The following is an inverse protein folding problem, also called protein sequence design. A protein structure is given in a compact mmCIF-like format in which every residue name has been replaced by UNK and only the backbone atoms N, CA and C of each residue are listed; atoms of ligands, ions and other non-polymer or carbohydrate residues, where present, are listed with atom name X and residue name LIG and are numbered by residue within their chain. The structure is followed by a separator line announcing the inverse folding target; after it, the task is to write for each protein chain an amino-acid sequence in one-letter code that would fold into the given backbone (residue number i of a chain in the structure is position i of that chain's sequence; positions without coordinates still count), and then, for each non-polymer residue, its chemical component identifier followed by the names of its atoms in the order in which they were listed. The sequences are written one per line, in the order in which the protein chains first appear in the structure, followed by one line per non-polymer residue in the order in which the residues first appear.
data_IF_540808152201
#
_entry.id   IF_540808152201
#
_cell.length_a   1.000
_cell.length_b   1.000
_cell.length_c   1.000
_cell.angle_alpha   90.00
_cell.angle_beta   90.00
_cell.angle_gamma   90.00
#
_symmetry.space_group_name_H-M   'P 1'
#
loop_
_entity.id
_entity.type
_entity.pdbx_description
1 polymer ?
#
# COMPACT_ATOMS: atom_id res chain seq x y z
N UNK A 1 0.36 -16.91 -37.81
CA UNK A 1 1.08 -17.52 -36.41
C UNK A 1 2.43 -16.57 -36.53
N UNK A 2 2.68 -15.84 -35.93
CA UNK A 2 3.66 -15.04 -35.49
C UNK A 2 4.59 -15.99 -34.51
N UNK A 3 5.75 -16.20 -35.53
CA UNK A 3 6.48 -17.25 -34.47
C UNK A 3 7.43 -16.59 -33.46
N UNK A 4 6.99 -17.36 -32.36
CA UNK A 4 7.72 -17.09 -30.98
C UNK A 4 9.27 -17.18 -30.87
N UNK A 5 9.83 -16.22 -30.76
CA UNK A 5 10.84 -16.26 -30.41
C UNK A 5 11.34 -16.52 -28.75
N UNK A 6 12.67 -17.27 -28.78
CA UNK A 6 12.76 -17.88 -27.01
C UNK A 6 14.37 -17.19 -27.16
N UNK A 7 14.64 -17.08 -26.15
CA UNK A 7 16.04 -16.55 -25.51
C UNK A 7 16.67 -17.79 -25.46
N UNK A 8 18.17 -18.05 -25.99
CA UNK A 8 19.05 -19.17 -26.40
C UNK A 8 19.05 -20.20 -24.82
N UNK A 9 18.79 -21.36 -25.18
CA UNK A 9 18.84 -22.98 -24.61
C UNK A 9 17.14 -22.85 -23.85
N UNK A 10 16.36 -21.88 -24.51
CA UNK A 10 14.87 -21.72 -24.10
C UNK A 10 14.18 -23.05 -25.12
N UNK A 11 13.30 -23.78 -24.56
CA UNK A 11 12.65 -24.29 -25.54
C UNK A 11 10.82 -24.11 -25.94
N UNK A 12 10.29 -23.97 -27.08
CA UNK A 12 8.61 -23.58 -26.63
C UNK A 12 7.73 -24.04 -25.65
N UNK A 13 6.83 -22.91 -25.41
CA UNK A 13 5.70 -23.79 -24.11
C UNK A 13 4.71 -23.59 -25.22
N UNK A 14 4.21 -24.66 -24.65
CA UNK A 14 2.98 -25.32 -25.61
C UNK A 14 2.16 -25.41 -24.68
N UNK A 15 0.55 -26.02 -24.99
CA UNK A 15 -0.46 -26.05 -23.81
C UNK A 15 -0.38 -27.38 -23.63
N UNK A 16 0.08 -28.70 -24.54
CA UNK A 16 0.06 -29.93 -24.56
C UNK A 16 0.89 -30.41 -23.43
N UNK A 17 1.80 -29.84 -22.98
CA UNK A 17 3.11 -30.00 -22.32
C UNK A 17 2.20 -30.36 -20.99
N UNK A 18 2.89 -31.36 -20.48
CA UNK A 18 2.88 -32.52 -19.12
C UNK A 18 3.25 -31.29 -18.10
N UNK A 19 2.85 -30.88 -17.08
CA UNK A 19 3.20 -30.08 -15.66
C UNK A 19 4.65 -29.87 -15.62
N UNK A 20 5.05 -31.01 -15.58
CA UNK A 20 6.75 -30.98 -15.10
C UNK A 20 7.37 -30.65 -16.64
N UNK A 21 7.23 -31.13 -17.51
CA UNK A 21 8.23 -30.38 -18.74
C UNK A 21 8.17 -29.14 -18.79
N UNK A 22 6.72 -28.51 -18.84
CA UNK A 22 6.11 -26.87 -18.18
C UNK A 22 6.91 -26.39 -17.37
N UNK A 23 6.98 -26.84 -15.81
CA UNK A 23 7.96 -26.32 -15.06
C UNK A 23 9.42 -26.08 -15.14
N UNK A 24 10.01 -27.60 -16.21
CA UNK A 24 11.53 -27.35 -16.34
C UNK A 24 11.87 -25.99 -17.45
N UNK A 25 11.01 -25.81 -18.35
CA UNK A 25 10.98 -25.26 -19.50
C UNK A 25 10.91 -23.35 -18.83
N UNK A 26 9.76 -23.31 -17.74
CA UNK A 26 9.78 -22.06 -17.14
C UNK A 26 10.94 -21.83 -16.50
N UNK A 27 11.34 -22.78 -15.73
CA UNK A 27 12.59 -22.55 -15.11
C UNK A 27 13.83 -22.39 -16.03
N UNK A 28 14.28 -23.11 -17.01
CA UNK A 28 14.70 -22.49 -18.00
C UNK A 28 14.65 -21.20 -17.95
N UNK A 29 13.46 -20.73 -18.78
CA UNK A 29 13.23 -19.38 -18.76
C UNK A 29 13.62 -18.57 -17.98
N UNK A 30 12.90 -18.64 -16.68
CA UNK A 30 12.96 -17.51 -15.91
C UNK A 30 14.74 -17.38 -15.66
N UNK A 31 15.78 -18.04 -16.17
CA UNK A 31 16.77 -18.44 -15.85
C UNK A 31 17.66 -17.24 -16.88
N UNK A 32 17.20 -17.34 -17.98
CA UNK A 32 17.37 -16.59 -19.36
C UNK A 32 17.37 -15.72 -19.03
N UNK A 33 15.72 -15.25 -18.88
CA UNK A 33 15.22 -13.52 -18.40
C UNK A 33 15.81 -13.25 -17.30
N UNK A 34 16.25 -13.46 -16.33
CA UNK A 34 16.73 -12.90 -14.64
C UNK A 34 18.07 -12.77 -15.48
N UNK A 35 18.39 -13.37 -15.98
CA UNK A 35 20.47 -12.83 -16.35
C UNK A 35 20.34 -12.22 -17.73
N UNK A 36 19.21 -11.61 -18.37
CA UNK A 36 19.28 -11.03 -19.24
C UNK A 36 19.13 -9.25 -18.75
N UNK A 37 20.46 -8.63 -19.69
CA UNK A 37 20.22 -6.71 -19.48
C UNK A 37 19.23 -6.27 -20.31
N UNK A 38 18.69 -4.86 -20.18
CA UNK A 38 17.68 -3.75 -20.94
C UNK A 38 18.57 -3.40 -22.20
N UNK A 39 20.03 -3.52 -22.10
CA UNK A 39 21.04 -3.09 -23.30
C UNK A 39 21.06 -4.70 -24.40
N UNK A 40 20.73 -5.70 -24.25
CA UNK A 40 20.31 -6.32 -25.29
C UNK A 40 19.96 -6.36 -26.39
N UNK A 41 20.72 -6.84 -27.85
CA UNK A 41 20.25 -5.97 -28.88
C UNK A 41 18.55 -6.89 -29.11
N UNK A 42 18.64 -8.11 -28.91
CA UNK A 42 17.51 -9.08 -29.02
C UNK A 42 16.30 -8.58 -27.75
N UNK A 43 16.15 -7.84 -27.01
CA UNK A 43 15.09 -8.02 -26.34
C UNK A 43 13.86 -7.65 -26.95
N UNK A 44 13.71 -6.90 -28.21
CA UNK A 44 12.31 -6.57 -28.98
C UNK A 44 12.27 -7.98 -29.91
N UNK A 45 12.64 -8.73 -30.12
CA UNK A 45 12.29 -10.16 -30.47
C UNK A 45 11.47 -10.35 -29.57
N UNK A 46 11.58 -10.47 -28.12
CA UNK A 46 10.70 -11.46 -27.07
C UNK A 46 9.57 -10.88 -27.20
N UNK A 47 8.76 -9.59 -27.99
CA UNK A 47 7.56 -9.34 -27.30
C UNK A 47 6.54 -10.35 -27.89
N UNK A 48 5.93 -11.49 -28.52
CA UNK A 48 5.95 -12.56 -28.54
C UNK A 48 6.10 -13.20 -27.58
N UNK A 49 6.83 -13.69 -27.32
CA UNK A 49 7.12 -14.34 -25.87
C UNK A 49 6.32 -13.58 -24.59
N UNK A 50 6.35 -12.51 -25.16
CA UNK A 50 5.96 -11.63 -23.16
C UNK A 50 4.34 -11.21 -23.43
N UNK A 51 3.68 -11.33 -24.24
CA UNK A 51 2.19 -11.52 -25.23
C UNK A 51 1.70 -12.88 -24.54
N UNK A 52 2.48 -14.02 -24.89
CA UNK A 52 1.97 -15.54 -24.63
C UNK A 52 2.03 -16.06 -23.07
N UNK A 53 2.73 -15.34 -22.47
CA UNK A 53 2.85 -15.48 -20.90
C UNK A 53 1.88 -15.28 -20.29
N UNK A 54 0.92 -14.09 -20.98
CA UNK A 54 0.13 -13.74 -19.98
C UNK A 54 -1.33 -13.97 -20.40
N UNK A 55 -1.23 -14.43 -21.11
CA UNK A 55 -2.74 -15.74 -22.09
C UNK A 55 -3.35 -16.15 -20.89
N UNK A 56 -4.27 -16.34 -20.97
CA UNK A 56 -5.24 -16.87 -19.16
C UNK A 56 -5.25 -18.40 -19.14
N UNK A 57 -4.21 -19.15 -20.06
CA UNK A 57 -3.83 -20.47 -20.08
C UNK A 57 -2.55 -20.42 -18.36
N UNK A 58 -1.43 -19.75 -18.88
CA UNK A 58 -0.59 -19.49 -17.68
C UNK A 58 -1.21 -19.05 -16.43
N UNK A 59 -1.48 -18.07 -16.54
CA UNK A 59 -2.21 -16.96 -15.77
C UNK A 59 -2.85 -17.72 -14.39
N UNK A 60 -3.95 -18.73 -15.04
CA UNK A 60 -4.85 -19.49 -14.39
C UNK A 60 -4.59 -21.15 -14.26
N UNK A 61 -3.41 -21.35 -14.70
CA UNK A 61 -2.81 -22.63 -14.79
C UNK A 61 -3.12 -23.33 -13.26
N UNK A 62 -3.25 -24.41 -13.36
CA UNK A 62 -3.83 -25.58 -11.90
C UNK A 62 -2.81 -25.77 -10.95
N UNK A 63 -1.43 -25.49 -11.55
CA UNK A 63 -0.19 -25.38 -10.31
C UNK A 63 0.10 -24.18 -10.61
N UNK A 64 0.71 -24.36 -9.08
CA UNK A 64 0.92 -22.85 -8.39
C UNK A 64 2.77 -22.38 -8.47
N UNK A 65 3.53 -24.18 -9.03
CA UNK A 65 4.60 -23.89 -9.54
C UNK A 65 4.98 -22.91 -11.07
N UNK A 66 4.16 -23.48 -11.55
CA UNK A 66 3.87 -23.12 -13.01
C UNK A 66 3.09 -21.27 -13.27
N UNK A 67 2.51 -21.10 -11.86
CA UNK A 67 2.45 -19.51 -11.79
C UNK A 67 3.07 -18.42 -11.23
N UNK A 68 4.14 -19.58 -10.21
CA UNK A 68 5.30 -18.58 -9.36
C UNK A 68 6.67 -18.87 -10.49
N UNK A 69 6.51 -19.43 -11.41
CA UNK A 69 7.20 -19.26 -12.66
C UNK A 69 6.97 -18.44 -13.70
N UNK A 70 5.53 -18.40 -14.00
CA UNK A 70 5.03 -17.09 -14.90
C UNK A 70 5.47 -15.44 -14.25
N UNK A 71 4.94 -15.65 -13.10
CA UNK A 71 5.09 -14.11 -12.50
C UNK A 71 6.64 -13.86 -12.17
N UNK A 72 7.57 -14.81 -12.02
CA UNK A 72 8.59 -14.49 -12.08
C UNK A 72 9.15 -14.09 -13.51
N UNK A 73 9.01 -14.79 -14.53
CA UNK A 73 9.51 -14.17 -15.62
C UNK A 73 8.54 -13.08 -16.30
N UNK A 74 7.38 -12.51 -15.90
CA UNK A 74 6.52 -11.40 -16.36
C UNK A 74 7.39 -10.15 -15.32
N UNK A 75 7.92 -10.61 -14.76
CA UNK A 75 8.53 -9.71 -13.95
C UNK A 75 9.57 -9.48 -14.38
N UNK A 76 10.76 -10.41 -15.03
CA UNK A 76 12.03 -10.16 -15.46
C UNK A 76 12.21 -9.21 -17.00
N UNK A 77 10.00 -9.93 -17.63
CA UNK A 77 10.43 -8.97 -18.62
C UNK A 77 9.71 -7.53 -18.53
N UNK A 78 9.04 -7.15 -17.38
CA UNK A 78 9.12 -5.36 -17.48
C UNK A 78 10.55 -5.27 -16.76
N UNK A 79 10.75 -5.74 -16.11
CA UNK A 79 12.80 -4.90 -16.16
C UNK A 79 13.44 -5.07 -17.23
N UNK A 80 13.10 -6.24 -17.94
CA UNK A 80 14.24 -5.84 -19.10
C UNK A 80 13.76 -4.95 -20.76
N UNK A 81 12.57 -4.94 -20.74
CA UNK A 81 11.72 -3.68 -21.55
C UNK A 81 11.71 -2.71 -21.02
N UNK A 82 11.62 -2.27 -19.66
CA UNK A 82 11.82 -0.66 -19.29
C UNK A 82 12.85 -0.09 -20.06
N UNK A 83 12.53 1.35 -20.43
CA UNK A 83 11.47 1.83 -19.73
C UNK A 83 10.24 1.27 -20.48
N UNK A 84 9.86 0.85 -21.88
CA UNK A 84 8.70 1.15 -22.36
C UNK A 84 8.17 -0.57 -22.32
N UNK A 85 7.16 -1.06 -21.30
CA UNK A 85 6.41 -2.52 -21.19
C UNK A 85 6.20 -2.70 -22.73
N UNK A 86 6.31 -4.10 -22.86
CA UNK A 86 5.50 -4.74 -24.20
C UNK A 86 3.73 -4.66 -23.97
N UNK A 87 3.04 -4.57 -22.61
CA UNK A 87 1.55 -4.72 -22.41
C UNK A 87 1.63 -3.23 -22.68
N UNK A 88 -0.06 -3.58 -23.51
CA UNK A 88 -0.62 -1.63 -24.05
C UNK A 88 -1.72 -1.92 -23.50
N UNK A 89 -2.37 -3.01 -23.61
CA UNK A 89 -3.79 -3.08 -23.11
C UNK A 89 -4.02 -2.96 -21.46
N UNK A 90 -5.32 -2.21 -21.38
CA UNK A 90 -5.08 -2.01 -19.51
C UNK A 90 -6.05 -3.37 -19.23
N UNK A 91 -6.92 -3.83 -19.76
CA UNK A 91 -7.21 -5.05 -18.77
C UNK A 91 -6.15 -5.87 -19.18
N UNK A 92 -5.72 -6.47 -19.83
CA UNK A 92 -4.33 -7.24 -19.66
C UNK A 92 -2.85 -6.57 -18.79
N UNK A 93 -2.70 -5.62 -18.79
CA UNK A 93 -2.03 -4.95 -17.20
C UNK A 93 -2.54 -5.16 -16.13
N UNK A 94 -3.91 -4.55 -16.10
CA UNK A 94 -4.67 -4.99 -14.98
C UNK A 94 -4.82 -6.52 -14.62
N UNK A 95 -4.75 -7.34 -15.66
CA UNK A 95 -4.72 -8.90 -15.15
C UNK A 95 -3.43 -9.16 -14.51
N UNK A 96 -2.91 -8.70 -15.36
CA UNK A 96 -0.86 -8.82 -15.04
C UNK A 96 -0.62 -8.43 -13.17
N UNK A 97 -1.00 -7.34 -13.46
CA UNK A 97 -1.01 -6.67 -11.44
C UNK A 97 -1.70 -7.44 -10.45
N UNK A 98 -2.63 -7.89 -11.32
CA UNK A 98 -3.69 -8.94 -9.87
C UNK A 98 -3.12 -10.07 -9.76
N UNK A 99 -2.62 -10.67 -10.63
CA UNK A 99 -1.92 -12.07 -10.68
C UNK A 99 -1.17 -11.89 -9.87
N UNK A 100 0.08 -10.93 -10.04
CA UNK A 100 1.38 -10.42 -9.15
C UNK A 100 1.03 -10.63 -7.73
N UNK A 101 -0.81 -9.86 -7.31
CA UNK A 101 -1.30 -9.98 -6.14
C UNK A 101 -1.64 -11.18 -5.56
N UNK A 102 -2.08 -12.25 -6.25
CA UNK A 102 -2.41 -13.05 -6.21
C UNK A 102 -0.85 -13.88 -5.75
N UNK A 103 0.21 -13.97 -6.59
CA UNK A 103 1.48 -14.33 -6.04
C UNK A 103 2.14 -14.27 -4.94
N UNK A 104 2.15 -12.74 -4.72
CA UNK A 104 2.57 -11.94 -3.49
C UNK A 104 2.15 -12.72 -2.08
N UNK A 105 0.94 -12.66 -2.08
CA UNK A 105 -0.05 -13.30 -1.12
C UNK A 105 1.00 -15.44 -0.41
N UNK A 106 1.60 -15.81 -1.51
CA UNK A 106 2.90 -16.52 -0.99
C UNK A 106 3.94 -16.36 -0.30
N UNK A 107 4.10 -14.80 0.49
CA UNK A 107 5.15 -14.50 1.17
C UNK A 107 4.55 -14.64 2.25
N UNK A 108 3.17 -15.05 2.76
CA UNK A 108 2.82 -15.15 4.26
C UNK A 108 3.08 -16.15 5.10
N UNK A 109 3.82 -16.80 4.20
CA UNK A 109 4.68 -18.06 5.55
C UNK A 109 6.52 -18.42 4.78
N UNK A 110 7.04 -17.04 5.44
CA UNK A 110 8.66 -17.19 5.36
C UNK A 110 8.92 -19.07 5.16
N UNK A 111 8.60 -19.71 5.68
CA UNK A 111 9.19 -21.53 6.02
C UNK A 111 8.44 -22.07 4.71
N UNK A 112 7.93 -21.50 3.83
CA UNK A 112 7.58 -22.32 2.18
C UNK A 112 8.81 -22.31 1.59
N UNK A 113 8.73 -23.45 0.87
CA UNK A 113 9.95 -24.13 0.02
C UNK A 113 9.88 -23.12 -1.21
N UNK A 114 8.72 -23.09 -1.77
CA UNK A 114 9.09 -21.47 -2.36
C UNK A 114 8.85 -20.22 -2.15
N UNK A 115 9.61 -19.80 -0.93
CA UNK A 115 9.53 -18.67 -0.25
C UNK A 115 11.09 -17.85 -0.90
N UNK A 116 11.84 -18.78 -1.49
CA UNK A 116 12.92 -17.95 -1.95
C UNK A 116 12.70 -17.21 -3.52
N UNK A 117 11.36 -17.81 -4.34
CA UNK A 117 10.94 -17.62 -5.50
C UNK A 117 9.85 -16.24 -5.06
N UNK A 118 9.04 -16.40 -3.81
CA UNK A 118 7.78 -15.24 -3.69
C UNK A 118 9.18 -13.96 -3.17
N UNK A 119 9.96 -13.94 -2.47
CA UNK A 119 10.85 -13.30 -2.18
C UNK A 119 11.90 -12.56 -3.32
N UNK A 120 12.06 -13.03 -4.40
CA UNK A 120 12.53 -12.68 -5.42
C UNK A 120 11.46 -11.71 -6.43
N UNK A 121 10.12 -12.20 -6.41
CA UNK A 121 9.56 -11.73 -6.83
C UNK A 121 9.18 -10.69 -6.65
N UNK A 122 9.05 -10.30 -5.36
CA UNK A 122 9.00 -9.03 -4.67
C UNK A 122 9.85 -7.96 -4.69
N UNK A 123 11.37 -8.60 -4.37
CA UNK A 123 12.58 -7.79 -4.95
C UNK A 123 12.59 -7.31 -5.99
N UNK A 124 12.26 -7.82 -7.61
CA UNK A 124 12.30 -7.24 -8.44
C UNK A 124 11.18 -6.09 -9.07
N UNK A 125 9.47 -6.61 -8.30
CA UNK A 125 8.62 -5.83 -8.91
C UNK A 125 9.19 -4.11 -7.54
N UNK A 126 9.57 -4.56 -6.57
CA UNK A 126 10.16 -2.81 -6.03
C UNK A 126 11.10 -2.72 -6.64
N UNK A 127 12.20 -2.71 -7.15
CA UNK A 127 13.65 -2.31 -7.67
C UNK A 127 12.61 -1.80 -9.29
N UNK A 128 12.52 -2.54 -9.85
CA UNK A 128 11.36 -1.91 -11.04
C UNK A 128 10.33 -0.73 -10.95
N UNK A 129 9.97 -0.76 -9.60
CA UNK A 129 8.76 0.00 -9.26
C UNK A 129 7.64 -0.50 -9.97
N UNK A 130 7.33 -1.77 -10.59
CA UNK A 130 6.72 -2.22 -11.63
C UNK A 130 5.09 -1.66 -11.67
N UNK A 131 4.62 -1.34 -10.18
CA UNK A 131 3.27 -1.18 -9.71
C UNK A 131 2.85 -0.13 -10.28
N UNK A 132 3.98 1.10 -10.63
CA UNK A 132 3.37 2.33 -11.12
C UNK A 132 2.82 2.55 -12.45
N UNK A 133 3.20 1.63 -13.12
CA UNK A 133 2.24 0.93 -14.65
C UNK A 133 0.80 1.30 -14.30
N UNK A 134 0.58 0.72 -13.06
CA UNK A 134 -0.95 1.14 -12.87
C UNK A 134 -1.72 2.26 -12.74
N UNK A 135 -0.29 3.74 -12.93
CA UNK A 135 -1.25 4.65 -12.87
C UNK A 135 -2.05 5.22 -14.19
N UNK A 136 -1.87 4.10 -15.16
CA UNK A 136 -2.52 4.88 -16.69
C UNK A 136 -3.49 3.92 -16.73
N UNK A 137 -4.09 2.96 -15.64
CA UNK A 137 -4.89 2.43 -15.93
C UNK A 137 -6.49 3.13 -15.35
N UNK A 138 -7.73 2.82 -15.87
CA UNK A 138 -9.14 3.11 -15.24
C UNK A 138 -8.90 2.12 -14.22
N UNK A 139 -10.05 3.52 -13.16
CA UNK A 139 -10.08 1.92 -12.14
C UNK A 139 -8.55 1.40 -11.15
N UNK A 140 -7.31 1.74 -11.34
CA UNK A 140 -6.34 1.79 -10.71
C UNK A 140 -6.46 1.70 -8.92
N UNK A 141 -7.39 2.30 -8.77
CA UNK A 141 -7.37 2.04 -7.05
C UNK A 141 -8.40 0.58 -6.43
N UNK A 142 -8.88 -0.29 -7.54
CA UNK A 142 -8.80 -1.45 -7.26
C UNK A 142 -7.78 -2.50 -6.80
N UNK A 143 -6.88 -2.19 -7.60
CA UNK A 143 -5.57 -2.75 -7.78
C UNK A 143 -4.95 -2.69 -6.28
N UNK A 144 -5.04 -0.92 -6.09
CA UNK A 144 -4.06 -0.40 -4.81
C UNK A 144 -4.52 -1.05 -3.87
N UNK A 145 -6.31 -1.03 -3.26
CA UNK A 145 -7.10 -1.51 -2.46
C UNK A 145 -6.06 -3.28 -1.78
N UNK A 146 -6.52 -3.98 -3.21
CA UNK A 146 -6.26 -5.26 -3.08
C UNK A 146 -4.28 -5.56 -2.54
N UNK A 147 -3.63 -4.64 -2.96
CA UNK A 147 -2.40 -4.65 -2.73
C UNK A 147 -2.58 -4.39 -1.47
N UNK A 148 -3.00 -3.32 -0.68
CA UNK A 148 -2.78 -3.08 0.59
C UNK A 148 -3.05 -3.85 1.43
N UNK A 149 -4.32 -4.02 0.81
CA UNK A 149 -5.29 -5.25 2.27
C UNK A 149 -4.46 -6.58 1.98
N UNK A 150 -3.86 -7.06 1.23
CA UNK A 150 -2.93 -8.36 1.42
C UNK A 150 -1.60 -7.98 1.59
N UNK A 151 -0.95 -6.93 1.46
CA UNK A 151 0.37 -6.72 2.51
C UNK A 151 0.09 -6.19 3.94
N UNK A 152 -0.90 -5.66 4.41
CA UNK A 152 -1.04 -5.91 5.62
C UNK A 152 -1.73 -6.88 6.69
N UNK A 153 -2.54 -7.87 5.65
CA UNK A 153 -2.79 -9.05 6.16
C UNK A 153 -1.36 -10.23 6.17
N UNK A 154 -1.00 -10.19 5.05
CA UNK A 154 0.06 -11.58 5.43
C UNK A 154 1.65 -11.21 6.08
N UNK A 155 1.80 -9.79 6.26
CA UNK A 155 2.81 -9.63 7.27
C UNK A 155 2.63 -9.90 8.64
N UNK A 156 3.89 -10.53 8.85
CA UNK A 156 3.94 -11.20 10.36
C UNK A 156 5.75 -10.78 11.04
N UNK A 157 5.33 -11.57 12.29
CA UNK A 157 7.04 -11.34 12.81
C UNK A 157 8.12 -12.07 11.96
N UNK A 158 7.79 -13.49 11.32
CA UNK A 158 8.59 -14.04 11.08
C UNK A 158 9.61 -13.25 9.55
N UNK A 159 8.88 -12.34 9.07
CA UNK A 159 8.86 -12.06 8.09
C UNK A 159 10.39 -10.78 8.48
N UNK A 160 11.52 -10.63 7.78
CA UNK A 160 12.87 -10.08 7.99
C UNK A 160 12.98 -8.81 7.29
N UNK A 161 13.63 -7.79 8.16
CA UNK A 161 13.27 -6.69 7.84
C UNK A 161 13.69 -6.56 6.15
N UNK A 162 14.02 -7.17 5.29
CA UNK A 162 14.57 -6.76 4.07
C UNK A 162 13.30 -7.01 2.99
N UNK A 163 12.50 -8.39 3.36
CA UNK A 163 10.61 -8.57 3.16
C UNK A 163 10.38 -6.64 3.72
N UNK A 164 10.09 -6.74 4.84
CA UNK A 164 9.20 -5.23 5.25
C UNK A 164 9.86 -4.29 4.37
N UNK A 165 10.84 -3.84 3.82
CA UNK A 165 11.39 -2.44 3.23
C UNK A 165 11.22 -2.85 1.84
N UNK A 166 11.29 -3.92 1.20
CA UNK A 166 10.25 -3.59 -0.12
C UNK A 166 9.03 -3.62 -0.20
N UNK A 167 7.96 -4.03 0.92
CA UNK A 167 6.59 -4.22 0.66
C UNK A 167 6.23 -2.82 0.98
N UNK A 168 7.27 -1.78 1.45
CA UNK A 168 7.25 -0.45 1.57
C UNK A 168 7.62 0.19 0.31
N UNK A 169 8.66 -0.15 0.07
CA UNK A 169 9.15 0.51 -1.58
C UNK A 169 8.22 0.67 -2.83
N UNK A 170 7.42 -0.45 -2.80
CA UNK A 170 6.43 -0.85 -3.60
C UNK A 170 4.94 0.16 -3.13
N UNK A 171 4.74 0.07 -1.88
CA UNK A 171 3.50 0.73 -1.32
C UNK A 171 3.49 2.05 -1.46
N UNK A 172 4.82 2.55 -0.95
CA UNK A 172 4.81 4.18 -1.26
C UNK A 172 5.09 4.92 -2.38
N UNK A 173 5.35 4.62 -3.37
CA UNK A 173 5.14 4.80 -4.57
C UNK A 173 3.94 5.37 -5.00
N UNK A 174 2.93 4.68 -4.72
CA UNK A 174 1.43 4.63 -4.96
C UNK A 174 0.55 5.59 -4.21
N UNK A 175 0.82 5.86 -2.74
CA UNK A 175 0.73 7.24 -1.90
C UNK A 175 1.17 8.74 -2.92
N UNK A 176 2.55 8.70 -2.54
CA UNK A 176 3.00 9.68 -3.28
C UNK A 176 2.81 10.19 -4.58
N UNK A 177 3.11 9.44 -5.91
CA UNK A 177 2.83 9.69 -7.17
C UNK A 177 1.67 9.49 -7.77
N UNK A 178 0.52 8.83 -6.80
CA UNK A 178 -0.80 9.04 -7.48
C UNK A 178 -1.52 10.37 -7.27
N UNK A 179 -2.87 10.44 -8.59
CA UNK A 179 -3.23 11.94 -8.61
C UNK A 179 -4.20 11.96 -7.45
N UNK A 180 -4.96 10.67 -6.84
CA UNK A 180 -5.85 10.31 -5.93
C UNK A 180 -5.81 9.63 -5.06
N UNK A 181 -5.22 9.64 -3.43
CA UNK A 181 -5.74 8.45 -3.06
C UNK A 181 -6.72 8.74 -2.47
N UNK A 182 -7.58 7.35 -2.89
CA UNK A 182 -9.27 7.07 -2.42
C UNK A 182 -9.27 7.14 -0.91
N UNK A 183 -10.07 7.00 -0.29
CA UNK A 183 -10.90 6.68 0.94
C UNK A 183 -10.95 5.33 1.35
N UNK A 184 -11.01 4.41 0.84
CA UNK A 184 -11.33 3.62 1.13
C UNK A 184 -9.75 2.88 1.10
N UNK A 185 -8.75 3.18 0.37
CA UNK A 185 -6.95 3.00 0.26
C UNK A 185 -6.70 3.65 1.86
N UNK A 186 -6.87 4.48 2.09
CA UNK A 186 -7.11 5.56 3.20
C UNK A 186 -7.08 5.01 4.24
N UNK A 187 -8.36 4.42 4.63
CA UNK A 187 -8.96 3.76 5.64
C UNK A 187 -8.47 2.45 5.77
N UNK A 188 -7.98 1.36 4.50
CA UNK A 188 -6.94 0.47 4.73
C UNK A 188 -4.88 0.51 5.31
N UNK A 189 -5.09 2.37 5.00
CA UNK A 189 -3.70 2.00 5.64
C UNK A 189 -3.59 2.51 7.30
N UNK A 190 -4.71 3.49 7.83
CA UNK A 190 -5.34 3.97 8.93
C UNK A 190 -6.25 3.06 9.94
N UNK A 191 -6.99 2.30 9.55
CA UNK A 191 -7.18 1.13 10.61
C UNK A 191 -6.26 0.17 11.36
N UNK A 192 -5.01 -0.01 10.42
CA UNK A 192 -3.96 -0.76 11.36
C UNK A 192 -3.70 -0.17 12.31
N UNK A 193 -3.57 1.32 12.42
CA UNK A 193 -2.74 1.96 13.51
C UNK A 193 -4.06 2.29 14.89
N UNK A 194 -5.00 2.05 14.91
CA UNK A 194 -6.07 2.06 15.88
C UNK A 194 -6.46 0.22 16.64
N UNK A 195 -7.16 0.88 17.93
CA UNK A 195 -7.42 -0.27 18.46
C UNK A 195 -8.77 -0.88 17.73
N UNK A 196 -8.90 -2.21 17.45
CA UNK A 196 -8.23 -3.31 18.05
C UNK A 196 -7.42 -3.50 16.74
N UNK A 197 -6.92 -3.36 15.69
CA UNK A 197 -6.04 -3.44 14.86
C UNK A 197 -5.00 -3.61 15.23
N UNK A 198 -4.30 -2.70 15.77
CA UNK A 198 -2.88 -2.26 15.77
C UNK A 198 -2.40 -3.08 17.29
N UNK A 199 -3.39 -3.29 18.33
CA UNK A 199 -2.84 -4.81 18.92
C UNK A 199 -3.00 -6.21 18.80
N UNK A 200 -4.02 -6.30 17.78
CA UNK A 200 -4.03 -7.56 16.72
C UNK A 200 -3.20 -8.21 16.00
N UNK A 201 -2.69 -7.49 15.25
CA UNK A 201 -1.58 -7.48 14.91
C UNK A 201 0.08 -6.17 14.86
N UNK A 202 0.83 -6.03 15.61
CA UNK A 202 1.94 -5.63 15.61
C UNK A 202 2.60 -5.05 14.57
N UNK A 203 2.59 -5.52 13.61
CA UNK A 203 3.53 -5.78 12.29
C UNK A 203 3.08 -5.13 11.27
N UNK A 204 1.45 -5.33 11.21
CA UNK A 204 0.92 -4.32 10.45
C UNK A 204 0.40 -3.12 10.71
N UNK A 205 0.61 -2.76 12.06
CA UNK A 205 0.93 -1.66 13.14
C UNK A 205 2.59 -0.53 12.45
N UNK A 206 3.41 -1.39 12.43
CA UNK A 206 4.88 -1.01 12.17
C UNK A 206 4.50 -1.01 10.73
N UNK A 207 4.01 -1.38 9.78
CA UNK A 207 4.30 -1.07 8.12
C UNK A 207 3.61 0.11 7.93
N UNK A 208 2.40 0.38 9.30
CA UNK A 208 1.46 1.77 8.50
C UNK A 208 2.09 2.84 9.29
N UNK A 209 2.42 2.40 9.99
CA UNK A 209 3.66 3.51 10.64
C UNK A 209 4.74 3.93 9.49
N UNK A 210 5.48 3.47 9.57
CA UNK A 210 6.09 3.59 8.44
C UNK A 210 6.38 4.01 7.16
N UNK A 211 5.00 3.70 6.48
CA UNK A 211 4.07 4.20 5.57
C UNK A 211 3.79 6.03 5.49
N UNK A 212 3.23 6.03 6.76
CA UNK A 212 2.53 7.32 6.98
C UNK A 212 3.45 7.96 7.39
N UNK A 213 4.92 7.85 7.89
CA UNK A 213 6.09 8.60 8.30
C UNK A 213 6.94 9.11 6.13
N UNK A 214 6.88 8.25 5.78
CA UNK A 214 7.37 8.04 4.66
C UNK A 214 6.97 9.36 3.23
N UNK A 215 5.66 8.46 3.97
CA UNK A 215 4.07 9.06 2.81
C UNK A 215 3.61 10.44 3.34
N UNK A 216 4.45 11.46 4.63
CA UNK A 216 3.47 12.04 5.22
C UNK A 216 2.98 13.39 4.67
N UNK A 217 4.00 14.12 3.51
CA UNK A 217 3.62 15.26 2.97
C UNK A 217 2.70 15.05 1.69
N UNK A 218 2.50 13.99 1.24
CA UNK A 218 1.47 13.64 0.23
C UNK A 218 -0.26 13.06 1.25
N UNK A 219 0.40 12.32 2.62
CA UNK A 219 -0.73 11.96 3.04
C UNK A 219 -1.80 13.56 3.98
N UNK A 220 -0.99 14.25 4.13
CA UNK A 220 -1.11 15.67 4.72
C UNK A 220 -2.48 16.27 4.05
N UNK A 221 -2.59 16.63 3.01
CA UNK A 221 -3.94 17.26 2.36
C UNK A 221 -5.06 16.38 2.44
N UNK A 222 -4.56 15.23 2.20
CA UNK A 222 -5.75 14.14 2.13
C UNK A 222 -6.44 13.91 3.40
N UNK A 223 -5.59 13.69 4.83
CA UNK A 223 -5.88 13.14 5.98
C UNK A 223 -6.71 14.47 6.30
N UNK A 224 -6.04 15.75 6.09
CA UNK A 224 -7.17 17.24 6.34
C UNK A 224 -8.32 17.36 6.08
N UNK A 225 -8.46 16.76 4.60
CA UNK A 225 -9.45 16.60 3.77
C UNK A 225 -10.95 16.01 4.11
N UNK A 226 -10.44 14.74 4.59
CA UNK A 226 -10.96 13.32 5.38
C UNK A 226 -11.47 14.03 7.05
N UNK A 227 -10.71 14.36 7.80
CA UNK A 227 -11.30 15.05 8.47
C UNK A 227 -12.09 15.82 8.79
N UNK A 228 -11.84 17.09 8.01
CA UNK A 228 -12.95 17.92 7.78
C UNK A 228 -14.11 17.15 7.32
N UNK A 229 -14.68 16.67 6.33
CA UNK A 229 -15.12 15.88 5.89
C UNK A 229 -16.47 15.10 6.82
N UNK A 230 -15.35 14.03 7.80
CA UNK A 230 -16.05 13.41 8.65
C UNK A 230 -16.78 13.97 10.20
N UNK A 231 -15.58 15.27 10.52
CA UNK A 231 -15.51 16.31 12.09
C UNK A 231 -16.50 17.03 11.47
N UNK A 232 -16.48 18.09 10.06
CA UNK A 232 -16.92 19.42 10.33
C UNK A 232 -18.07 19.03 9.89
N UNK A 233 -18.74 18.61 8.69
CA UNK A 233 -19.36 18.81 8.07
C UNK A 233 -20.05 17.10 8.36
N UNK A 234 -19.62 16.69 8.97
CA UNK A 234 -20.45 15.55 9.84
C UNK A 234 -21.06 14.34 8.82
N UNK A 235 -20.40 13.85 7.22
CA UNK A 235 -20.34 13.34 6.32
C UNK A 235 -19.44 11.83 6.75
N UNK A 236 -20.45 10.77 7.34
CA UNK A 236 -19.98 9.38 7.27
C UNK A 236 -20.07 8.50 7.13
N UNK A 237 -19.40 8.01 6.49
CA UNK A 237 -19.45 6.62 5.28
C UNK A 237 -19.45 5.70 6.53
N UNK A 238 -20.43 4.25 6.44
CA UNK A 238 -20.43 3.92 7.14
C UNK A 238 -19.20 2.13 6.67
N UNK A 239 -18.88 3.03 5.50
CA UNK A 239 -18.52 1.56 4.71
C UNK A 239 -16.61 2.10 5.35
N UNK A 240 -16.27 3.08 6.00
CA UNK A 240 -15.25 3.21 5.93
C UNK A 240 -15.18 3.11 7.63
N UNK A 241 -13.71 1.90 8.33
CA UNK A 241 -14.05 1.59 9.46
C UNK A 241 -13.52 2.56 10.56
N UNK A 242 -12.72 3.48 10.27
CA UNK A 242 -11.80 4.43 10.81
C UNK A 242 -12.67 5.60 11.48
N UNK A 243 -13.78 5.62 10.60
CA UNK A 243 -14.90 6.92 10.72
C UNK A 243 -15.77 7.23 12.04
N UNK A 244 -15.65 5.60 12.79
CA UNK A 244 -16.22 5.77 13.73
C UNK A 244 -15.19 5.53 15.19
N UNK A 245 -13.54 5.54 14.96
CA UNK A 245 -12.58 6.08 15.60
C UNK A 245 -11.55 7.10 15.43
N UNK A 246 -12.28 8.36 15.33
CA UNK A 246 -11.72 9.96 14.82
C UNK A 246 -10.83 10.28 15.70
N UNK A 247 -11.25 10.42 16.85
CA UNK A 247 -10.51 10.66 17.95
C UNK A 247 -9.03 9.57 18.02
N UNK A 248 -9.40 8.92 18.24
CA UNK A 248 -8.11 7.22 18.70
C UNK A 248 -7.43 7.54 17.44
N UNK A 249 -7.79 7.77 16.13
CA UNK A 249 -6.91 7.91 15.00
C UNK A 249 -6.03 9.49 15.61
N UNK A 250 -6.62 10.26 15.49
CA UNK A 250 -5.54 11.79 15.73
C UNK A 250 -4.76 11.52 16.82
N UNK A 251 -5.01 10.99 18.00
CA UNK A 251 -4.08 10.52 18.68
C UNK A 251 -2.57 9.64 18.28
N UNK A 252 -3.26 8.51 17.63
CA UNK A 252 -2.44 7.55 16.63
C UNK A 252 -1.34 8.43 16.01
N UNK A 253 -2.06 9.30 14.84
CA UNK A 253 -1.59 10.17 14.10
C UNK A 253 -0.21 11.07 14.74
N UNK A 254 -0.87 11.80 15.63
CA UNK A 254 0.11 12.74 16.12
C UNK A 254 1.18 11.82 17.14
N UNK A 255 1.54 10.80 17.57
CA UNK A 255 2.36 9.98 17.99
C UNK A 255 3.72 9.63 16.77
N UNK A 256 2.82 8.93 15.49
CA UNK A 256 3.25 8.68 14.57
C UNK A 256 3.76 9.88 13.64
N UNK A 257 3.42 10.51 13.55
CA UNK A 257 3.88 11.97 12.94
C UNK A 257 3.43 13.00 13.31
N UNK A 258 3.14 13.77 14.21
CA UNK A 258 3.42 15.00 14.86
C UNK A 258 3.06 16.46 13.86
N UNK A 259 3.64 16.61 12.69
CA UNK A 259 3.46 17.64 11.96
C UNK A 259 2.27 16.88 10.75
N UNK A 260 1.76 16.45 10.29
CA UNK A 260 0.72 15.31 9.85
C UNK A 260 -0.51 16.06 10.81
N UNK A 261 -0.45 16.18 11.91
CA UNK A 261 -1.73 16.36 12.80
C UNK A 261 -1.51 18.22 12.90
N UNK A 262 -0.69 18.91 12.70
CA UNK A 262 -0.46 20.43 12.62
C UNK A 262 -1.99 21.18 11.80
N UNK A 263 -2.25 20.00 10.44
CA UNK A 263 -3.52 20.70 9.28
C UNK A 263 -4.68 20.16 10.24
N UNK A 264 -4.64 19.77 11.00
CA UNK A 264 -5.91 19.07 11.63
C UNK A 264 -6.70 19.96 13.20
N UNK A 265 -5.02 20.13 13.76
CA UNK A 265 -5.77 21.34 14.89
C UNK A 265 -7.04 22.53 15.05
N UNK A 266 -6.60 22.89 13.73
CA UNK A 266 -8.07 23.70 13.38
C UNK A 266 -9.55 23.20 13.33
N UNK A 267 -8.92 21.62 13.26
CA UNK A 267 -10.67 21.63 13.26
C UNK A 267 -11.14 20.94 14.88
N UNK A 268 -10.19 20.78 15.60
CA UNK A 268 -10.15 20.46 16.71
C UNK A 268 -10.63 21.64 17.37
N UNK A 269 -9.89 22.31 17.12
CA UNK A 269 -10.37 23.84 18.04
C UNK A 269 -12.20 24.14 18.00
N UNK A 270 -12.41 24.09 16.27
CA UNK A 270 -13.52 24.06 16.01
C UNK A 270 -14.66 23.05 17.15
N UNK A 271 -14.25 22.00 17.56
CA UNK A 271 -14.81 21.24 18.33
C UNK A 271 -14.73 21.49 19.52
N UNK A 272 -13.84 22.41 20.20
CA UNK A 272 -13.87 22.89 21.30
C UNK A 272 -14.89 23.91 22.30
N UNK A 273 -15.32 24.68 20.73
CA UNK A 273 -16.34 25.72 20.50
C UNK A 273 -17.21 25.14 20.12
N UNK A 274 -17.76 23.98 20.34
CA UNK A 274 -19.01 22.71 19.70
C UNK A 274 -20.18 23.32 20.62
N UNK A 275 -21.36 23.69 19.96
CA UNK A 275 -22.52 23.78 21.36
C UNK A 275 -22.78 22.58 21.61
N UNK A 276 -22.40 21.07 21.58
CA UNK A 276 -22.83 19.50 21.86
C UNK A 276 -21.85 19.45 22.77
N UNK A 277 -22.02 19.35 24.36
CA UNK A 277 -21.39 18.89 25.32
C UNK A 277 -20.58 17.73 24.75
N UNK A 278 -21.19 16.83 24.16
CA UNK A 278 -20.39 15.65 24.47
C UNK A 278 -19.03 15.67 23.02
N UNK A 279 -18.72 16.10 22.05
CA UNK A 279 -17.99 16.61 20.79
C UNK A 279 -17.19 17.31 21.95
N UNK A 280 -17.55 18.73 23.01
CA UNK A 280 -16.44 19.25 23.86
C UNK A 280 -15.12 18.40 24.67
N UNK A 281 -16.45 17.12 25.08
CA UNK A 281 -15.50 16.45 26.19
C UNK A 281 -14.56 15.60 25.49
N UNK A 282 -15.12 14.86 24.17
CA UNK A 282 -14.02 14.08 23.22
C UNK A 282 -12.68 14.94 23.01
N UNK A 283 -13.03 16.06 22.36
CA UNK A 283 -12.09 16.82 21.93
C UNK A 283 -10.96 17.23 23.36
N UNK A 284 -11.47 18.00 24.74
CA UNK A 284 -10.75 17.97 25.94
C UNK A 284 -9.91 16.70 26.13
N UNK A 285 -10.76 15.57 26.62
CA UNK A 285 -10.05 14.44 26.51
C UNK A 285 -8.93 14.12 25.71
N UNK A 286 -8.85 14.12 24.42
CA UNK A 286 -8.24 13.57 23.22
C UNK A 286 -6.80 14.85 23.58
N UNK A 287 -7.07 16.02 23.74
CA UNK A 287 -5.78 17.12 24.22
C UNK A 287 -5.23 16.72 25.46
N UNK A 288 -6.01 16.46 26.33
CA UNK A 288 -5.55 16.59 28.03
C UNK A 288 -4.64 15.25 27.70
N UNK A 289 -5.04 13.79 26.86
CA UNK A 289 -3.93 12.79 26.79
C UNK A 289 -2.45 13.12 25.49
N UNK A 290 -2.80 14.02 24.87
CA UNK A 290 -1.79 14.54 24.00
C UNK A 290 -1.06 15.11 24.63
N UNK A 291 -1.28 15.93 25.63
CA UNK A 291 -0.46 17.03 26.79
C UNK A 291 0.09 15.99 27.70
N UNK A 292 -0.32 15.09 27.78
CA UNK A 292 0.29 14.26 28.84
C UNK A 292 1.42 13.19 28.60
N UNK A 293 1.35 13.12 27.70
CA UNK A 293 2.84 12.41 26.94
C UNK A 293 3.86 13.15 27.33
N UNK A 294 4.89 11.78 27.57
CA UNK A 294 6.38 12.59 28.21
C UNK A 294 7.01 13.24 27.46
N UNK A 295 7.04 13.27 25.72
CA UNK A 295 7.66 14.18 24.81
C UNK A 295 7.37 14.83 24.17
N UNK A 296 5.52 15.28 24.66
CA UNK A 296 4.62 16.05 23.85
C UNK A 296 5.37 17.58 23.82
N UNK A 297 5.56 17.94 22.02
CA UNK A 297 5.64 19.41 21.92
C UNK A 297 4.80 20.14 21.81
N UNK A 298 3.51 19.54 21.56
CA UNK A 298 2.07 20.30 21.55
C UNK A 298 2.19 21.50 22.01
N UNK A 299 2.32 21.92 23.29
CA UNK A 299 2.64 23.32 23.79
C UNK A 299 3.33 24.05 23.03
N UNK A 300 4.56 23.50 22.19
CA UNK A 300 5.33 24.66 21.81
C UNK A 300 4.95 25.30 20.47
N UNK A 301 4.39 23.68 19.67
CA UNK A 301 4.25 24.08 18.19
C UNK A 301 2.78 24.67 18.09
N UNK A 302 1.77 24.65 19.44
CA UNK A 302 0.46 24.89 19.18
C UNK A 302 -0.23 25.63 19.95
N UNK A 303 1.08 26.38 20.70
CA UNK A 303 1.08 27.48 21.79
C UNK A 303 -0.47 28.44 21.77
N UNK A 304 -0.07 28.92 20.08
CA UNK A 304 -1.32 30.16 19.58
C UNK A 304 -2.68 29.52 19.80
N UNK A 305 -3.25 27.80 19.25
CA UNK A 305 -4.29 27.52 19.11
C UNK A 305 -4.36 27.37 20.79
N UNK A 306 -3.59 26.41 21.55
CA UNK A 306 -3.89 25.96 23.12
C UNK A 306 -4.34 27.21 23.58
N UNK A 307 -3.45 28.60 23.50
CA UNK A 307 -3.78 29.45 24.24
C UNK A 307 -5.24 30.10 24.06
N UNK A 308 -5.90 29.94 22.45
CA UNK A 308 -6.83 30.68 21.95
C UNK A 308 -8.03 29.46 22.63
N UNK A 309 -7.88 28.18 22.36
CA UNK A 309 -8.74 27.09 22.90
C UNK A 309 -9.05 26.94 23.98
N UNK A 310 -7.50 26.86 24.97
CA UNK A 310 -7.74 26.60 26.57
C UNK A 310 -8.67 28.01 27.24
N UNK A 311 -8.04 29.22 26.51
CA UNK A 311 -8.68 30.38 26.93
C UNK A 311 -9.95 30.66 26.44
N UNK A 312 -10.84 29.97 25.55
CA UNK A 312 -12.26 29.93 24.97
C UNK A 312 -12.82 28.76 26.01
N UNK A 313 -12.26 27.49 26.38
CA UNK A 313 -12.37 26.64 27.46
C UNK A 313 -12.73 27.25 29.10
N UNK A 314 -11.58 27.54 29.14
CA UNK A 314 -11.84 28.08 30.77
C UNK A 314 -13.08 29.52 30.89
N UNK A 315 -13.24 30.13 29.66
CA UNK A 315 -13.84 31.38 29.53
C UNK A 315 -15.53 30.57 29.61
N UNK A 316 -15.60 29.29 28.90
CA UNK A 316 -16.96 28.37 29.04
C UNK A 316 -17.38 27.97 29.94
N UNK A 317 -16.31 27.15 30.94
CA UNK A 317 -16.51 27.06 31.70
C UNK A 317 -16.81 27.77 33.47
N UNK A 318 -16.06 29.08 33.32
CA UNK A 318 -16.60 30.01 33.81
C UNK A 318 -18.07 30.67 33.83
N UNK A 319 -18.27 30.86 32.89
CA UNK A 319 -20.13 31.42 32.18
C UNK A 319 -20.66 30.21 32.55
N UNK A 320 -20.57 28.98 32.34
CA UNK A 320 -21.64 27.59 32.80
C UNK A 320 -21.88 27.85 34.66
N UNK A 321 -20.78 27.95 35.25
CA UNK A 321 -20.81 28.07 36.66
C UNK A 321 -21.93 29.62 37.34
N UNK A 322 -23.09 30.14 36.82
CA UNK A 322 -23.57 31.31 37.46
C UNK A 322 -25.57 31.13 37.10
#
# INVERSE_FOLDING_TARGET
MTDVKYPSGCRPLTEDLGTDELIRRLKTLAHALQAMGQDEKHVPDYIQLALMLVDEYFLQHSSRDVQLLVACCIADILRVFAPEAPYKDQDQIKAIFMFFIKQLNGLKDPKDASFKRYFYLLENLAFVKSFNMCFEIEDCQKIFCQLFAMMFRIINDDHSTKVKNFMIDIMSPLITEADNLTTPLLDLILINIVEPQKSANIHAYHLAEQLIQKTSYALEPIIKIFFNQVLILGKIDKNIAVTAKMYDLIYELYQISPNLMCSVLPQLECKLKSTTEIERMKAVSLLARMFSEKDSQLSKKTYLIIANAFGSFLRHCCSDTR
#
